data_IF_030062852387
#
_entry.id   IF_030062852387
#
_cell.length_a   1.000
_cell.length_b   1.000
_cell.length_c   1.000
_cell.angle_alpha   90.00
_cell.angle_beta   90.00
_cell.angle_gamma   90.00
#
_symmetry.space_group_name_H-M   'P 1'
#
loop_
_entity.id
_entity.type
_entity.pdbx_description
1 polymer ?
#
# COMPACT_ATOMS: atom_id res chain seq x y z
N UNK A 1 16.99 -0.90 14.84
CA UNK A 1 16.52 -0.38 13.50
C UNK A 1 15.42 1.29 14.42
N UNK A 2 15.68 2.01 14.17
CA UNK A 2 14.66 2.72 14.30
C UNK A 2 12.59 2.66 13.69
N UNK A 3 11.89 2.88 14.43
CA UNK A 3 10.66 2.19 14.46
C UNK A 3 10.40 3.65 12.95
N UNK A 4 9.81 2.40 11.94
CA UNK A 4 9.25 3.96 10.76
C UNK A 4 8.42 4.31 10.89
N UNK A 5 8.21 5.61 11.04
CA UNK A 5 7.62 6.59 10.76
C UNK A 5 6.46 6.63 9.72
N UNK A 6 5.04 6.93 10.35
CA UNK A 6 3.72 7.38 9.44
C UNK A 6 3.27 8.30 9.15
N UNK A 7 2.95 8.95 8.01
CA UNK A 7 2.38 9.91 7.78
C UNK A 7 1.56 10.26 6.44
N UNK A 8 0.96 11.18 6.38
CA UNK A 8 -0.43 11.15 5.31
C UNK A 8 0.22 12.62 4.40
N UNK A 9 -0.16 12.03 2.79
CA UNK A 9 -0.32 13.07 2.27
C UNK A 9 -1.55 13.80 1.46
N UNK A 10 -2.12 14.89 0.93
CA UNK A 10 -3.15 15.37 0.62
C UNK A 10 -3.85 15.22 -0.20
N UNK A 11 -3.20 14.23 -1.32
CA UNK A 11 -3.37 13.82 -2.55
C UNK A 11 -3.65 12.39 -2.78
N UNK A 12 -4.45 11.96 -3.51
CA UNK A 12 -5.13 10.47 -3.23
C UNK A 12 -4.78 10.51 -4.91
N UNK A 13 -4.12 9.80 -5.54
CA UNK A 13 -3.93 9.76 -7.26
C UNK A 13 -5.19 8.09 -7.55
N UNK A 14 -5.70 8.15 -8.62
CA UNK A 14 -6.01 7.01 -8.62
C UNK A 14 -4.99 5.74 -8.89
N UNK A 15 -5.82 4.62 -8.69
CA UNK A 15 -5.07 3.76 -9.34
C UNK A 15 -3.88 3.52 -10.18
N UNK A 16 -4.78 4.11 -11.16
CA UNK A 16 -3.35 4.17 -12.84
C UNK A 16 -2.42 5.40 -12.49
N UNK A 17 -2.99 6.12 -12.03
CA UNK A 17 -1.54 7.43 -11.83
C UNK A 17 -0.84 6.77 -11.33
N UNK A 18 -1.37 6.17 -9.61
CA UNK A 18 0.06 5.88 -8.75
C UNK A 18 0.88 4.61 -9.77
N UNK A 19 0.19 3.58 -10.01
CA UNK A 19 1.40 2.55 -11.18
C UNK A 19 2.06 3.32 -11.83
N UNK A 20 1.47 4.57 -12.85
CA UNK A 20 2.27 5.43 -13.73
C UNK A 20 3.57 5.95 -13.19
N UNK A 21 3.42 6.47 -11.99
CA UNK A 21 4.23 7.33 -10.91
C UNK A 21 5.05 5.83 -10.53
N UNK A 22 4.55 5.05 -9.78
CA UNK A 22 5.43 3.83 -9.43
C UNK A 22 6.22 3.43 -10.50
N UNK A 23 5.94 3.00 -11.85
CA UNK A 23 6.88 2.48 -12.80
C UNK A 23 7.73 3.45 -13.34
N UNK A 24 7.69 4.92 -13.30
CA UNK A 24 8.54 5.96 -13.57
C UNK A 24 9.37 5.82 -12.36
N UNK A 25 9.43 5.47 -11.16
CA UNK A 25 10.45 6.12 -10.26
C UNK A 25 10.85 4.31 -10.03
N UNK A 26 10.37 3.58 -10.41
CA UNK A 26 10.96 1.95 -10.41
C UNK A 26 11.67 1.36 -10.87
N UNK A 27 12.33 1.85 -12.39
CA UNK A 27 12.38 0.92 -13.65
C UNK A 27 13.24 -0.31 -13.77
N UNK A 28 13.38 -0.23 -12.63
CA UNK A 28 14.50 -2.24 -12.40
C UNK A 28 13.23 -2.90 -11.66
N UNK A 29 12.28 -2.53 -10.98
CA UNK A 29 10.88 -3.63 -10.32
C UNK A 29 10.26 -3.65 -11.44
N UNK A 30 10.07 -2.29 -12.58
CA UNK A 30 9.28 -2.48 -13.82
C UNK A 30 9.25 -3.93 -14.65
N UNK A 31 10.44 -3.81 -15.00
CA UNK A 31 10.46 -5.03 -15.80
C UNK A 31 10.24 -6.50 -15.40
N UNK A 32 10.54 -6.65 -13.91
CA UNK A 32 10.26 -7.56 -13.47
C UNK A 32 8.62 -7.82 -12.98
N UNK A 33 8.14 -6.90 -12.75
CA UNK A 33 6.65 -6.79 -12.97
C UNK A 33 5.65 -6.91 -14.13
N UNK A 34 6.24 -6.17 -15.08
CA UNK A 34 5.80 -6.64 -16.60
C UNK A 34 5.98 -8.24 -16.90
N UNK A 35 7.26 -9.19 -16.06
CA UNK A 35 6.91 -10.64 -16.59
C UNK A 35 6.61 -10.99 -15.34
N UNK A 36 6.32 -10.77 -14.07
CA UNK A 36 5.04 -10.97 -13.71
C UNK A 36 3.60 -11.21 -13.88
N UNK A 37 3.50 -10.02 -14.85
CA UNK A 37 2.24 -9.87 -14.98
C UNK A 37 1.63 -10.47 -16.27
N UNK A 38 2.62 -11.01 -17.58
CA UNK A 38 2.42 -11.91 -18.53
C UNK A 38 2.47 -13.33 -17.91
N UNK A 39 2.75 -14.02 -16.45
CA UNK A 39 2.68 -15.04 -16.03
C UNK A 39 1.90 -15.59 -15.51
N UNK A 40 1.22 -14.24 -14.91
CA UNK A 40 0.09 -14.33 -13.79
C UNK A 40 -0.68 -13.03 -13.87
N UNK A 41 -1.94 -13.01 -14.88
CA UNK A 41 -2.49 -11.69 -14.99
C UNK A 41 -3.01 -10.97 -14.17
N UNK A 42 -3.30 -11.92 -13.22
CA UNK A 42 -4.69 -11.96 -11.91
C UNK A 42 -3.66 -10.76 -10.92
N UNK A 43 -2.41 -11.01 -10.99
CA UNK A 43 -1.25 -9.93 -10.03
C UNK A 43 -2.28 -8.91 -10.26
N UNK A 44 -2.26 -8.23 -11.23
CA UNK A 44 -2.61 -6.84 -10.86
C UNK A 44 -4.03 -6.61 -10.03
N UNK A 45 -4.25 -7.21 -10.05
CA UNK A 45 -5.92 -7.62 -9.25
C UNK A 45 -5.28 -7.78 -7.30
N UNK A 46 -4.45 -8.38 -7.28
CA UNK A 46 -3.93 -8.38 -5.55
C UNK A 46 -3.36 -6.98 -5.52
N UNK A 47 -2.40 -6.17 -6.65
CA UNK A 47 -2.04 -4.85 -6.25
C UNK A 47 -3.21 -3.79 -6.62
N UNK A 48 -4.16 -4.04 -7.15
CA UNK A 48 -5.29 -3.29 -7.03
C UNK A 48 -6.02 -3.05 -5.41
N UNK A 49 -5.93 -4.52 -4.90
CA UNK A 49 -6.48 -4.61 -3.77
C UNK A 49 -5.70 -4.09 -2.64
N UNK A 50 -4.18 -4.11 -2.40
CA UNK A 50 -3.49 -3.21 -2.42
C UNK A 50 -3.36 -2.14 -1.96
N UNK A 51 -3.85 -1.16 -3.33
CA UNK A 51 -4.02 -0.03 -3.50
C UNK A 51 -5.62 0.33 -2.92
N UNK A 52 -6.75 0.07 -2.44
CA UNK A 52 -7.54 -0.03 -1.90
C UNK A 52 -7.44 0.06 -0.48
N UNK A 53 -6.28 -0.82 -0.01
CA UNK A 53 -6.09 -1.23 1.19
C UNK A 53 -4.78 0.42 1.97
N UNK A 54 -4.14 0.35 1.43
CA UNK A 54 -3.02 1.86 1.73
C UNK A 54 -3.25 2.88 0.50
N UNK A 55 -3.74 2.87 -0.31
CA UNK A 55 -3.26 4.00 -1.62
C UNK A 55 -2.54 4.16 -1.38
N UNK A 56 -2.00 5.78 -2.37
CA UNK A 56 -0.75 6.99 -1.89
C UNK A 56 -0.52 7.84 -1.13
N UNK A 57 -1.86 7.97 -0.21
CA UNK A 57 -1.80 8.59 0.98
C UNK A 57 -1.20 8.31 2.05
N UNK A 58 -0.82 6.75 2.05
CA UNK A 58 0.31 6.60 3.36
C UNK A 58 1.68 6.41 2.94
N UNK A 59 2.53 7.50 3.96
CA UNK A 59 3.54 7.30 3.79
C UNK A 59 4.41 6.74 4.91
N UNK A 60 5.57 6.05 4.56
CA UNK A 60 6.57 5.23 5.45
C UNK A 60 7.95 5.28 5.61
N UNK A 61 8.12 6.37 6.84
CA UNK A 61 9.72 7.72 6.72
C UNK A 61 9.30 8.33 5.36
N UNK A 62 10.11 8.22 4.43
CA UNK A 62 10.33 9.43 3.36
C UNK A 62 9.66 8.57 2.33
N UNK A 63 9.10 7.51 2.20
CA UNK A 63 8.18 7.26 0.81
C UNK A 63 7.02 6.64 0.83
N UNK A 64 6.07 6.41 0.33
CA UNK A 64 5.10 5.77 -0.31
C UNK A 64 4.90 4.67 0.49
N UNK A 65 4.18 3.80 1.06
CA UNK A 65 3.50 2.61 1.75
C UNK A 65 3.33 1.64 0.42
N UNK A 66 2.56 2.32 -0.32
CA UNK A 66 2.73 1.25 -1.33
C UNK A 66 3.18 0.78 -1.95
N UNK A 67 4.15 1.88 -2.53
CA UNK A 67 5.78 1.65 -3.52
C UNK A 67 6.58 0.62 -2.49
N UNK A 68 6.52 0.63 -1.25
CA UNK A 68 7.42 0.06 -0.69
C UNK A 68 6.74 -1.47 -0.43
N UNK A 69 5.56 -1.56 -0.24
CA UNK A 69 4.81 -2.95 -0.33
C UNK A 69 5.01 -3.78 -1.85
N UNK A 70 4.88 -3.04 -2.85
CA UNK A 70 5.06 -3.46 -4.21
C UNK A 70 6.38 -3.80 -4.10
N UNK A 71 7.42 -3.10 -4.29
CA UNK A 71 9.00 -3.20 -4.53
C UNK A 71 9.48 -4.63 -3.70
N UNK A 72 9.02 -4.87 -2.38
CA UNK A 72 9.24 -5.68 -1.57
C UNK A 72 8.67 -7.55 -2.04
N UNK A 73 7.31 -7.26 -2.29
CA UNK A 73 6.85 -8.06 -2.88
C UNK A 73 7.19 -8.62 -4.47
N UNK A 74 7.84 -7.44 -5.39
CA UNK A 74 8.55 -8.03 -6.63
C UNK A 74 9.60 -8.64 -6.32
N UNK A 75 10.50 -7.76 -5.07
CA UNK A 75 11.32 -8.82 -5.03
C UNK A 75 11.80 -9.85 -4.30
N UNK A 76 10.37 -10.69 -3.36
CA UNK A 76 10.33 -11.52 -2.67
C UNK A 76 9.95 -13.06 -3.98
N UNK A 77 9.41 -12.59 -5.03
CA UNK A 77 9.08 -12.94 -6.65
C UNK A 77 10.29 -13.22 -7.15
N UNK A 78 11.30 -12.56 -6.71
CA UNK A 78 12.73 -13.00 -7.94
C UNK A 78 13.29 -13.74 -6.99
N UNK A 79 13.50 -13.95 -5.85
CA UNK A 79 13.90 -14.54 -4.70
C UNK A 79 13.38 -16.04 -4.92
N UNK A 80 11.92 -15.84 -4.64
CA UNK A 80 11.60 -17.27 -4.93
C UNK A 80 11.53 -18.27 -6.04
N UNK A 81 11.92 -17.01 -7.24
CA UNK A 81 11.77 -18.05 -8.74
C UNK A 81 12.72 -19.13 -8.85
N UNK A 82 13.75 -19.05 -8.08
CA UNK A 82 14.39 -20.63 -7.99
C UNK A 82 13.75 -21.99 -7.36
N UNK A 83 12.29 -21.32 -6.40
CA UNK A 83 10.94 -22.55 -5.99
C UNK A 83 10.57 -23.23 -6.56
N UNK A 84 10.33 -22.42 -7.62
CA UNK A 84 8.75 -22.56 -8.92
C UNK A 84 8.07 -21.43 -8.75
N UNK A 85 6.97 -21.23 -9.91
CA UNK A 85 6.73 -19.85 -10.11
C UNK A 85 5.24 -19.70 -9.42
N UNK A 86 4.74 -20.65 -8.97
CA UNK A 86 3.96 -20.68 -7.90
C UNK A 86 3.85 -20.43 -6.85
N UNK A 87 5.41 -21.06 -6.25
CA UNK A 87 5.53 -20.84 -4.84
C UNK A 87 6.24 -19.13 -4.64
N UNK A 88 7.22 -18.65 -5.98
CA UNK A 88 7.36 -17.16 -6.41
C UNK A 88 6.13 -16.61 -6.11
N UNK A 89 5.02 -16.64 -7.05
CA UNK A 89 3.20 -15.80 -6.91
C UNK A 89 2.64 -15.68 -5.57
N UNK A 90 2.97 -16.74 -4.82
CA UNK A 90 2.26 -17.33 -3.31
C UNK A 90 3.28 -16.14 -2.29
N UNK A 91 4.27 -16.16 -2.79
CA UNK A 91 5.62 -15.38 -1.74
C UNK A 91 5.17 -13.67 -2.16
N UNK A 92 4.75 -13.47 -3.49
CA UNK A 92 4.39 -12.12 -3.84
C UNK A 92 3.00 -11.35 -3.34
N UNK A 93 1.86 -12.28 -2.92
CA UNK A 93 0.96 -11.78 -2.56
C UNK A 93 1.22 -12.02 -0.77
N UNK A 94 1.63 -12.64 -0.45
CA UNK A 94 1.79 -12.90 1.22
C UNK A 94 2.61 -11.73 1.16
N UNK A 95 3.74 -11.50 0.50
CA UNK A 95 4.86 -10.35 1.21
C UNK A 95 3.89 -8.57 0.73
N UNK A 96 2.66 -8.47 -0.03
CA UNK A 96 2.22 -7.54 -0.34
C UNK A 96 1.35 -7.44 0.64
N UNK A 97 0.71 -8.08 1.27
CA UNK A 97 -0.18 -8.00 2.34
C UNK A 97 0.71 -7.47 3.84
N UNK A 98 1.50 -9.01 4.54
CA UNK A 98 2.02 -9.33 5.47
C UNK A 98 3.05 -7.60 5.36
N UNK A 99 2.99 -7.09 4.91
CA UNK A 99 4.09 -5.75 4.83
C UNK A 99 3.31 -4.16 4.70
N UNK A 100 2.10 -4.47 4.37
CA UNK A 100 1.01 -3.23 4.73
C UNK A 100 1.00 -3.44 6.03
N UNK A 101 0.16 -5.20 6.23
CA UNK A 101 -0.07 -4.92 7.86
C UNK A 101 1.01 -5.02 9.21
N UNK A 102 1.93 -5.33 8.79
CA UNK A 102 3.30 -5.36 9.67
C UNK A 102 3.78 -3.71 9.25
N UNK A 103 3.68 -2.67 8.57
CA UNK A 103 3.61 -1.79 8.45
C UNK A 103 2.59 -0.72 9.73
N UNK A 104 1.38 -1.09 9.14
CA UNK A 104 0.09 -0.18 10.03
C UNK A 104 -0.63 -1.05 11.28
N UNK A 105 0.13 -1.93 11.80
CA UNK A 105 -0.99 -2.78 12.76
C UNK A 105 -1.11 -2.35 14.24
N UNK A 106 -0.19 -1.06 14.18
CA UNK A 106 -0.22 0.07 15.46
C UNK A 106 -0.58 1.21 15.09
N UNK A 107 -0.93 1.32 14.18
CA UNK A 107 -1.54 2.88 13.84
C UNK A 107 -2.98 3.13 13.41
N UNK A 108 -3.34 4.12 14.16
CA UNK A 108 -4.78 4.34 13.74
C UNK A 108 -4.96 5.99 13.09
N UNK A 109 -5.62 6.02 12.09
CA UNK A 109 -5.66 6.94 11.48
C UNK A 109 -7.25 7.62 11.77
N UNK A 110 -7.80 8.78 12.60
CA UNK A 110 -8.83 9.38 12.93
C UNK A 110 -9.24 10.62 12.55
N UNK A 111 -10.13 11.28 11.61
CA UNK A 111 -10.61 12.14 11.75
C UNK A 111 -11.21 13.32 13.23
N UNK A 112 -11.34 14.13 12.38
CA UNK A 112 -11.64 15.62 14.15
C UNK A 112 -13.30 14.90 14.32
N UNK A 113 -14.23 13.90 13.97
CA UNK A 113 -15.36 13.95 15.07
C UNK A 113 -15.37 12.43 15.60
N UNK A 114 -14.00 11.63 15.39
CA UNK A 114 -13.56 10.62 16.14
C UNK A 114 -13.84 9.28 15.79
N UNK A 115 -13.95 9.35 14.28
CA UNK A 115 -14.22 7.95 13.54
C UNK A 115 -12.66 7.65 13.29
N UNK A 116 -12.34 6.28 13.18
CA UNK A 116 -11.16 5.65 13.26
C UNK A 116 -10.66 4.86 12.02
N UNK A 117 -9.76 4.58 11.50
CA UNK A 117 -9.23 3.51 9.93
C UNK A 117 -7.97 2.97 10.96
N UNK A 118 -8.26 1.71 10.57
CA UNK A 118 -6.71 0.96 11.08
C UNK A 118 -6.97 -0.24 10.16
N UNK A 119 -5.83 -0.83 9.62
CA UNK A 119 -5.41 -1.78 9.16
C UNK A 119 -5.93 -3.06 10.39
N UNK A 120 -6.49 -3.21 11.61
CA UNK A 120 -6.47 -4.30 11.88
C UNK A 120 -8.36 -3.88 11.85
N UNK A 121 -8.69 -3.32 11.93
CA UNK A 121 -10.93 -3.27 11.28
C UNK A 121 -10.89 -4.12 10.45
N UNK A 122 -10.09 -4.08 9.32
CA UNK A 122 -10.06 -5.00 7.87
C UNK A 122 -10.68 -4.23 6.62
N UNK A 123 -11.06 -2.71 6.94
CA UNK A 123 -11.41 -2.33 5.69
C UNK A 123 -10.01 -1.53 5.03
N UNK A 124 -10.61 -1.48 3.99
CA UNK A 124 -9.62 -0.30 3.48
C UNK A 124 -9.92 1.15 3.32
N UNK A 125 -8.34 1.50 3.44
CA UNK A 125 -8.68 2.85 3.92
C UNK A 125 -9.03 3.82 2.64
N UNK A 126 -8.86 3.42 1.42
CA UNK A 126 -9.90 3.87 0.26
C UNK A 126 -11.28 4.09 0.66
N UNK A 127 -12.06 2.88 0.85
CA UNK A 127 -13.70 2.65 1.31
C UNK A 127 -13.94 3.61 2.23
N UNK A 128 -13.28 3.82 3.66
CA UNK A 128 -13.08 4.74 4.36
C UNK A 128 -13.31 6.20 4.25
N UNK A 129 -12.29 6.39 3.22
CA UNK A 129 -12.47 8.17 2.48
C UNK A 129 -13.74 8.12 2.24
N UNK A 130 -14.02 7.17 1.22
CA UNK A 130 -15.19 7.21 0.40
C UNK A 130 -15.93 7.56 0.78
N UNK A 131 -16.86 6.62 1.95
CA UNK A 131 -18.08 6.41 2.69
C UNK A 131 -18.04 8.10 3.46
N UNK A 132 -17.05 8.90 3.82
CA UNK A 132 -17.62 9.75 4.61
C UNK A 132 -17.17 10.95 3.37
N UNK A 133 -17.27 11.65 2.61
CA UNK A 133 -16.61 12.86 0.96
C UNK A 133 -15.97 13.57 2.09
N UNK A 134 -16.16 14.42 3.37
CA UNK A 134 -15.59 14.92 4.47
C UNK A 134 -14.10 14.74 4.50
N UNK A 135 -13.98 13.34 4.40
CA UNK A 135 -12.55 12.86 5.00
C UNK A 135 -11.58 12.96 3.77
N UNK A 136 -12.09 12.90 2.76
CA UNK A 136 -11.43 13.58 1.60
C UNK A 136 -10.64 14.54 1.66
N UNK A 137 -11.65 15.65 1.70
CA UNK A 137 -10.92 16.86 2.03
C UNK A 137 -10.43 17.09 3.20
N UNK A 138 -10.48 16.09 4.49
CA UNK A 138 -9.74 16.48 5.73
C UNK A 138 -8.32 16.02 5.44
N UNK A 139 -8.41 15.02 4.53
CA UNK A 139 -6.75 14.49 4.65
C UNK A 139 -5.85 15.81 3.45
N UNK A 140 -7.09 16.30 2.55
CA UNK A 140 -6.62 17.70 1.64
C UNK A 140 -5.81 18.45 2.57
N UNK A 141 -6.56 18.75 3.67
CA UNK A 141 -6.45 20.07 4.94
C UNK A 141 -5.50 19.49 5.77
N UNK A 142 -4.79 18.14 5.90
CA UNK A 142 -3.87 17.83 7.25
C UNK A 142 -4.96 17.57 8.27
N UNK A 143 -5.96 17.53 8.67
CA UNK A 143 -6.41 17.54 9.47
C UNK A 143 -7.25 16.16 10.01
N UNK A 144 -6.54 15.20 9.20
CA UNK A 144 -6.59 13.84 9.46
C UNK A 144 -5.19 13.56 10.78
N UNK A 145 -5.34 12.68 11.84
CA UNK A 145 -4.08 12.22 12.89
C UNK A 145 -3.96 10.87 12.45
N UNK A 146 -2.84 10.76 12.52
CA UNK A 146 -1.79 9.78 12.89
C UNK A 146 -1.87 9.31 14.15
N UNK A 147 -1.89 8.21 14.97
CA UNK A 147 -1.74 7.92 16.52
C UNK A 147 -0.90 6.26 16.08
N UNK A 148 -0.14 6.19 17.00
CA UNK A 148 0.25 5.17 17.85
C UNK A 148 -0.20 4.52 18.47
N UNK A 149 -1.06 3.09 18.45
CA UNK A 149 -2.04 2.13 19.84
C UNK A 149 -0.65 1.84 20.30
N UNK A 150 -0.08 1.79 21.60
CA UNK A 150 0.82 1.43 22.25
C UNK A 150 0.26 0.31 23.03
#
# INVERSE_FOLDING_TARGET
MTKPDISLQAAVMSFDEAMENWAATNPVYQQCFEALLQRFPIATQEVKQLYLLVTDAIYINDGLLFDYCLCKAIHQFQVLGRKGEIAAYDGFIKTLMDTADSALYRYIIRDPHGENWSIGHGGNFRDWLDEEPRRALLLERWELEVFENK
#
